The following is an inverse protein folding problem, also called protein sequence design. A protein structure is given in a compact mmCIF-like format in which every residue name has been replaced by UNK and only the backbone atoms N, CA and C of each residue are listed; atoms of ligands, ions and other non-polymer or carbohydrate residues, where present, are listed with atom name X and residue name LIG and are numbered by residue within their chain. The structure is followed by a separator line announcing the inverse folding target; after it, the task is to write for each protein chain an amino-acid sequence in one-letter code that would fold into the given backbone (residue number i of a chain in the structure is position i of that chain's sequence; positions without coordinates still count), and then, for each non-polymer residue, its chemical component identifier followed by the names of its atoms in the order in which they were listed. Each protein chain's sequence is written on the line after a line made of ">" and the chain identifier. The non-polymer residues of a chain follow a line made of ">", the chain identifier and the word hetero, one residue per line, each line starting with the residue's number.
data_IF_736436650953
#
_entry.id   IF_736436650953
#
_cell.length_a   1.000
_cell.length_b   1.000
_cell.length_c   1.000
_cell.angle_alpha   90.00
_cell.angle_beta   90.00
_cell.angle_gamma   90.00
#
_symmetry.space_group_name_H-M   'P 1'
#
loop_
_entity.id
_entity.type
_entity.pdbx_description
1 polymer ?
#
# COMPACT_ATOMS: atom_id res chain seq x y z
N UNK A 1 -59.91 16.59 -31.58
CA UNK A 1 -59.40 15.62 -31.12
C UNK A 1 -57.85 15.99 -31.66
N UNK A 2 -57.28 16.35 -30.89
CA UNK A 2 -55.71 16.43 -30.78
C UNK A 2 -55.27 16.70 -29.46
N UNK A 3 -54.50 16.10 -29.12
CA UNK A 3 -54.00 16.14 -27.53
C UNK A 3 -53.46 15.21 -26.98
N UNK A 4 -52.32 14.48 -27.60
CA UNK A 4 -51.85 12.71 -26.73
C UNK A 4 -50.89 12.67 -27.40
N UNK A 5 -49.59 13.01 -27.88
CA UNK A 5 -48.19 12.89 -28.25
C UNK A 5 -47.39 13.51 -28.15
N UNK A 6 -47.30 14.39 -26.54
CA UNK A 6 -46.24 15.37 -26.40
C UNK A 6 -45.47 14.75 -25.28
N UNK A 7 -45.93 14.00 -24.40
CA UNK A 7 -45.85 13.49 -22.56
C UNK A 7 -44.51 12.26 -23.58
N UNK A 8 -44.70 11.26 -24.10
CA UNK A 8 -43.42 10.07 -24.39
C UNK A 8 -42.45 10.42 -24.78
N UNK A 9 -42.08 11.57 -25.06
CA UNK A 9 -40.12 12.19 -25.57
C UNK A 9 -39.46 12.40 -24.67
N UNK A 10 -40.30 13.03 -23.20
CA UNK A 10 -39.44 13.46 -22.45
C UNK A 10 -38.82 12.83 -21.72
N UNK A 11 -40.06 11.46 -21.20
CA UNK A 11 -39.16 10.31 -20.29
C UNK A 11 -38.00 9.32 -20.36
N UNK A 12 -38.41 9.24 -21.82
CA UNK A 12 -37.37 8.45 -22.76
C UNK A 12 -35.79 9.44 -22.67
N UNK A 13 -35.71 10.84 -22.96
CA UNK A 13 -34.44 11.65 -22.80
C UNK A 13 -33.77 11.47 -21.51
N UNK A 14 -34.67 11.64 -20.15
CA UNK A 14 -34.12 11.59 -18.82
C UNK A 14 -33.39 9.80 -18.27
N UNK A 15 -34.34 9.22 -19.00
CA UNK A 15 -33.43 7.83 -18.37
C UNK A 15 -32.29 7.90 -19.37
N UNK A 16 -32.33 8.21 -20.51
CA UNK A 16 -31.25 7.73 -21.19
C UNK A 16 -29.61 8.57 -20.99
N UNK A 17 -30.41 9.88 -20.46
CA UNK A 17 -28.93 10.80 -19.84
C UNK A 17 -28.84 10.89 -18.39
N UNK A 18 -29.71 10.04 -17.72
CA UNK A 18 -29.01 8.82 -16.53
C UNK A 18 -28.05 7.99 -16.83
N UNK A 19 -28.83 7.29 -17.49
CA UNK A 19 -27.79 5.68 -18.03
C UNK A 19 -26.46 6.24 -18.64
N UNK A 20 -26.19 7.73 -19.35
CA UNK A 20 -25.03 7.69 -19.54
C UNK A 20 -24.39 8.61 -18.50
N UNK A 21 -24.70 9.20 -17.57
CA UNK A 21 -24.23 9.73 -16.42
C UNK A 21 -23.61 8.65 -15.43
N UNK A 22 -24.03 7.65 -15.63
CA UNK A 22 -23.99 6.30 -14.94
C UNK A 22 -22.74 5.52 -15.27
N UNK A 23 -22.79 5.46 -16.51
CA UNK A 23 -21.59 4.73 -17.49
C UNK A 23 -20.32 5.90 -17.36
N UNK A 24 -20.75 7.13 -17.26
CA UNK A 24 -19.47 7.82 -17.50
C UNK A 24 -18.41 8.19 -16.19
N UNK A 25 -19.51 8.10 -14.99
CA UNK A 25 -19.05 7.88 -13.72
C UNK A 25 -18.37 6.89 -13.08
N UNK A 26 -18.96 5.50 -13.63
CA UNK A 26 -18.55 3.80 -13.27
C UNK A 26 -17.07 3.95 -14.26
N UNK A 27 -16.83 4.53 -15.49
CA UNK A 27 -15.30 4.66 -15.78
C UNK A 27 -14.41 5.29 -15.54
N UNK A 28 -14.93 6.75 -14.73
CA UNK A 28 -13.83 7.44 -14.45
C UNK A 28 -13.45 6.78 -12.97
N UNK A 29 -14.67 5.88 -12.22
CA UNK A 29 -14.14 5.38 -10.77
C UNK A 29 -13.34 3.95 -11.15
N UNK A 30 -12.66 3.12 -12.56
CA UNK A 30 -12.66 1.95 -12.50
C UNK A 30 -11.08 2.84 -12.91
N UNK A 31 -11.00 3.80 -13.80
CA UNK A 31 -9.67 4.58 -14.08
C UNK A 31 -9.08 4.80 -12.77
N UNK A 32 -9.81 5.54 -12.07
CA UNK A 32 -9.22 5.79 -10.52
C UNK A 32 -9.24 4.50 -9.28
N UNK A 33 -9.97 3.71 -9.40
CA UNK A 33 -9.07 1.92 -8.59
C UNK A 33 -8.03 1.74 -9.40
N UNK A 34 -8.08 1.52 -10.54
CA UNK A 34 -6.53 1.34 -11.65
C UNK A 34 -5.16 2.40 -11.04
N UNK A 35 -5.33 3.57 -10.84
CA UNK A 35 -4.53 4.56 -10.71
C UNK A 35 -3.96 4.14 -9.09
N UNK A 36 -4.89 3.48 -8.03
CA UNK A 36 -4.73 3.48 -6.58
C UNK A 36 -3.58 2.08 -6.77
N UNK A 37 -3.53 1.41 -7.71
CA UNK A 37 -2.30 0.32 -7.95
C UNK A 37 -1.17 0.66 -7.94
N UNK A 38 -1.32 1.68 -8.40
CA UNK A 38 0.19 3.05 -8.76
C UNK A 38 0.90 3.33 -7.92
N UNK A 39 1.92 2.57 -7.26
CA UNK A 39 2.25 3.93 -5.87
C UNK A 39 3.38 5.39 -6.38
N UNK A 40 3.42 5.42 -7.37
CA UNK A 40 4.09 6.89 -8.03
C UNK A 40 2.61 7.54 -8.40
N UNK A 41 1.24 6.99 -8.40
CA UNK A 41 0.05 8.19 -9.10
C UNK A 41 0.02 9.38 -8.50
N UNK A 42 0.08 10.36 -9.49
CA UNK A 42 -0.44 11.54 -9.21
C UNK A 42 -1.40 11.73 -8.40
N UNK A 43 -1.68 11.40 -7.09
CA UNK A 43 -2.76 11.26 -6.32
C UNK A 43 -2.22 11.81 -4.68
N UNK A 44 -3.16 12.16 -3.90
CA UNK A 44 -3.02 12.69 -2.43
C UNK A 44 -3.52 11.35 -1.89
N UNK A 45 -3.10 10.19 -1.53
CA UNK A 45 -3.67 9.21 -0.95
C UNK A 45 -3.44 9.15 1.09
N UNK A 46 -4.36 8.53 1.13
CA UNK A 46 -3.72 7.88 2.39
C UNK A 46 -4.76 6.14 2.71
N UNK A 47 -3.74 5.41 2.23
CA UNK A 47 -3.93 4.25 2.98
C UNK A 47 -4.25 3.75 4.56
N UNK A 48 -4.88 3.28 5.24
CA UNK A 48 -4.90 2.84 6.90
C UNK A 48 -4.94 1.47 6.51
N UNK A 49 -3.72 1.03 6.78
CA UNK A 49 -3.57 -1.10 6.48
C UNK A 49 -3.41 -1.60 7.52
N UNK A 50 -4.80 -2.31 7.69
CA UNK A 50 -4.91 -3.47 9.19
C UNK A 50 -3.72 -4.70 8.56
N UNK A 51 -2.98 -5.01 9.56
CA UNK A 51 -2.65 -6.74 8.87
C UNK A 51 -2.46 -7.62 10.52
N UNK A 52 -2.69 -8.49 10.76
CA UNK A 52 -3.28 -9.53 11.74
C UNK A 52 -2.39 -10.79 11.07
N UNK A 53 -1.39 -10.62 12.39
CA UNK A 53 -0.56 -12.09 12.29
C UNK A 53 -0.52 -12.25 13.24
N UNK A 54 -0.23 -13.92 13.70
CA UNK A 54 -0.33 -14.63 14.50
C UNK A 54 0.66 -15.87 13.99
N UNK A 55 0.91 -16.88 15.45
CA UNK A 55 2.02 -17.99 15.35
C UNK A 55 3.36 -16.81 15.01
N UNK A 56 3.16 -16.02 16.42
CA UNK A 56 4.90 -15.33 16.55
C UNK A 56 5.15 -16.15 17.89
N UNK A 57 6.40 -15.89 17.49
CA UNK A 57 7.85 -15.88 18.92
C UNK A 57 8.24 -17.48 19.16
N UNK A 58 8.86 -17.62 20.25
CA UNK A 58 9.60 -19.25 20.60
C UNK A 58 8.05 -20.47 20.80
N UNK A 59 7.00 -20.20 21.49
CA UNK A 59 5.82 -20.88 21.58
C UNK A 59 4.54 -20.90 20.66
N UNK A 60 4.66 -19.82 19.51
CA UNK A 60 3.78 -20.13 18.58
C UNK A 60 2.41 -19.07 19.12
N UNK A 61 2.45 -18.83 20.27
CA UNK A 61 1.43 -17.94 20.95
C UNK A 61 1.08 -16.40 20.55
N UNK A 62 2.32 -16.04 19.93
CA UNK A 62 2.23 -14.51 19.90
C UNK A 62 1.30 -13.96 18.74
N UNK A 63 0.78 -13.28 18.88
CA UNK A 63 -0.51 -12.22 17.97
C UNK A 63 0.47 -10.86 18.11
N UNK A 64 0.39 -10.30 16.67
CA UNK A 64 0.29 -8.61 16.14
C UNK A 64 -0.38 -8.56 15.36
N UNK A 65 -0.95 -7.00 15.62
CA UNK A 65 -1.92 -6.38 14.89
C UNK A 65 -1.16 -5.14 14.35
N UNK A 66 -1.05 -4.88 13.09
CA UNK A 66 -0.14 -3.76 12.83
C UNK A 66 -1.03 -3.01 12.21
N UNK A 67 -1.49 -1.51 12.51
CA UNK A 67 -2.18 -0.99 11.47
C UNK A 67 -0.96 0.45 10.71
N UNK A 68 -0.96 0.25 10.07
CA UNK A 68 0.13 1.67 8.98
C UNK A 68 -0.28 2.49 8.49
N UNK A 69 -0.47 3.57 8.82
CA UNK A 69 -0.92 5.04 8.06
C UNK A 69 -0.13 5.18 7.20
N UNK A 70 -0.03 5.12 5.85
CA UNK A 70 0.27 5.19 4.46
C UNK A 70 0.42 6.55 3.96
N UNK A 71 0.44 8.16 4.69
CA UNK A 71 0.26 9.08 3.56
C UNK A 71 1.17 8.89 2.18
N UNK A 72 0.94 9.29 0.81
CA UNK A 72 1.24 9.11 -0.36
C UNK A 72 1.06 10.51 -1.15
N UNK A 73 2.11 11.51 -1.00
CA UNK A 73 2.18 12.76 -1.39
C UNK A 73 2.54 13.01 -2.46
N UNK A 74 2.19 13.37 -3.95
CA UNK A 74 3.14 13.75 -4.82
C UNK A 74 3.28 15.43 -4.88
N UNK A 75 4.61 15.87 -5.08
CA UNK A 75 4.77 17.00 -5.21
C UNK A 75 5.49 17.26 -6.33
N UNK A 76 4.96 18.40 -7.35
CA UNK A 76 5.67 18.92 -8.55
C UNK A 76 7.06 19.14 -8.14
N UNK A 77 7.92 19.18 -8.84
CA UNK A 77 9.41 19.58 -8.77
C UNK A 77 9.49 20.26 -10.01
N UNK A 78 9.05 19.84 -11.68
CA UNK A 78 9.18 20.24 -12.40
C UNK A 78 7.87 20.17 -13.31
N UNK A 79 8.07 20.58 -14.49
CA UNK A 79 7.29 20.44 -15.75
C UNK A 79 7.41 18.72 -15.93
N UNK A 80 8.89 18.19 -15.93
CA UNK A 80 8.84 17.18 -15.88
C UNK A 80 8.92 15.95 -15.17
N UNK A 81 9.25 16.16 -13.72
CA UNK A 81 9.70 15.71 -12.47
C UNK A 81 8.29 16.08 -11.66
N UNK A 82 7.97 14.28 -11.20
CA UNK A 82 7.56 14.90 -9.38
C UNK A 82 8.22 14.03 -8.38
N UNK A 83 8.04 14.73 -7.27
CA UNK A 83 8.45 13.82 -5.91
C UNK A 83 7.45 13.22 -5.36
N UNK A 84 7.14 12.04 -5.45
CA UNK A 84 6.29 11.34 -4.52
C UNK A 84 7.31 11.22 -3.40
N UNK A 85 6.44 11.72 -1.83
CA UNK A 85 7.05 10.69 -1.06
C UNK A 85 5.30 10.10 -0.01
N UNK A 86 6.17 8.76 0.15
CA UNK A 86 5.66 7.63 0.84
C UNK A 86 6.31 7.66 2.73
N UNK A 87 5.49 7.58 3.17
CA UNK A 87 5.59 7.36 4.38
C UNK A 87 4.95 6.46 4.45
N UNK A 88 5.48 5.48 5.96
CA UNK A 88 4.85 4.37 6.60
C UNK A 88 4.70 4.74 8.17
N UNK A 89 3.74 4.93 8.36
CA UNK A 89 3.94 4.76 10.03
C UNK A 89 3.59 3.89 10.60
N UNK A 90 3.74 2.78 11.61
CA UNK A 90 2.85 1.79 12.22
C UNK A 90 2.76 2.07 13.50
N UNK A 91 0.77 1.66 14.08
CA UNK A 91 0.78 1.53 14.74
C UNK A 91 0.83 -0.02 15.63
N UNK A 92 1.38 -0.21 16.26
CA UNK A 92 1.77 -2.03 16.96
C UNK A 92 0.96 -2.44 17.81
N UNK A 93 -0.08 -3.13 18.04
CA UNK A 93 -0.22 -3.75 19.04
C UNK A 93 0.35 -5.46 19.03
N UNK A 94 0.79 -5.82 20.09
CA UNK A 94 1.31 -6.78 20.16
C UNK A 94 1.58 -8.12 21.44
N UNK A 95 1.42 -9.28 21.64
CA UNK A 95 0.95 -10.29 22.75
C UNK A 95 1.86 -10.78 22.40
N UNK A 96 2.62 -11.56 23.72
CA UNK A 96 3.00 -13.00 23.61
C UNK A 96 4.06 -13.06 22.76
N UNK A 97 4.50 -11.85 21.87
CA UNK A 97 5.61 -11.72 20.62
C UNK A 97 7.01 -11.99 21.30
N UNK A 98 7.05 -12.09 22.42
CA UNK A 98 8.53 -11.46 23.34
C UNK A 98 8.27 -12.27 24.60
N UNK A 99 8.71 -13.12 24.88
CA UNK A 99 8.50 -14.36 25.83
C UNK A 99 8.59 -13.59 27.39
N UNK A 100 8.26 -13.47 28.16
CA UNK A 100 7.49 -12.98 29.18
C UNK A 100 7.44 -11.32 29.41
N UNK A 101 7.51 -10.97 28.22
CA UNK A 101 6.97 -9.90 27.71
C UNK A 101 5.94 -8.96 28.16
N UNK A 102 4.85 -9.55 28.21
CA UNK A 102 3.36 -9.78 27.89
C UNK A 102 3.05 -8.86 26.79
N UNK A 103 2.08 -7.80 26.16
CA UNK A 103 1.29 -7.65 25.63
C UNK A 103 2.61 -5.89 25.53
N UNK A 104 2.30 -5.07 24.33
CA UNK A 104 3.57 -3.75 24.08
C UNK A 104 1.81 -2.82 22.95
N UNK A 105 2.28 -2.26 23.25
CA UNK A 105 1.32 -1.19 22.00
C UNK A 105 1.83 0.33 21.88
N UNK A 106 2.21 0.45 21.19
CA UNK A 106 2.73 1.96 20.07
C UNK A 106 3.12 2.03 18.94
N UNK A 107 3.52 3.22 18.68
CA UNK A 107 4.27 3.14 17.44
C UNK A 107 5.58 2.93 17.13
N UNK A 108 5.51 2.20 15.97
CA UNK A 108 6.93 1.45 15.30
C UNK A 108 8.09 2.42 14.88
N UNK A 109 8.63 2.08 14.01
CA UNK A 109 9.48 3.27 13.17
C UNK A 109 9.14 3.44 12.36
N UNK A 110 9.26 4.32 11.69
CA UNK A 110 8.97 5.07 10.60
C UNK A 110 9.62 4.96 9.27
N UNK A 111 9.39 4.50 8.56
CA UNK A 111 9.69 4.39 7.12
C UNK A 111 9.30 5.64 6.36
N UNK A 112 10.84 6.29 5.59
CA UNK A 112 9.79 7.57 4.42
C UNK A 112 10.69 7.34 3.18
N UNK A 113 10.11 6.81 2.23
CA UNK A 113 10.54 6.64 0.92
C UNK A 113 10.09 8.12 0.10
N UNK A 114 11.33 8.58 -0.87
CA UNK A 114 11.12 9.70 -1.48
C UNK A 114 11.79 8.81 -3.10
N UNK A 115 10.32 8.94 -3.85
CA UNK A 115 11.01 8.94 -5.64
C UNK A 115 10.56 10.22 -6.43
N UNK A 116 12.28 10.54 -7.07
CA UNK A 116 11.78 10.99 -8.12
C UNK A 116 11.65 10.51 -9.56
N UNK A 117 10.50 10.55 -10.02
CA UNK A 117 9.45 9.98 -10.97
C UNK A 117 9.15 10.78 -11.91
N UNK A 118 9.92 10.68 -13.60
CA UNK A 118 9.54 11.35 -14.59
C UNK A 118 7.71 11.35 -14.99
N UNK A 119 7.40 12.62 -15.12
CA UNK A 119 5.53 12.64 -15.52
C UNK A 119 5.31 11.98 -17.08
N UNK A 120 6.70 11.58 -17.71
CA UNK A 120 6.44 11.22 -18.98
C UNK A 120 7.17 9.59 -18.72
N UNK A 121 6.25 8.87 -19.50
CA UNK A 121 6.34 7.16 -19.35
C UNK A 121 7.43 7.12 -20.46
N UNK A 122 8.81 5.87 -19.59
CA UNK A 122 9.44 5.79 -20.08
C UNK A 122 9.05 5.09 -21.45
N UNK A 123 10.44 3.85 -22.30
CA UNK A 123 10.47 3.78 -23.33
C UNK A 123 9.19 2.00 -23.19
N UNK A 124 8.19 2.20 -23.91
CA UNK A 124 7.30 0.50 -23.60
C UNK A 124 6.09 1.19 -22.68
N UNK A 125 5.82 2.47 -22.09
CA UNK A 125 4.80 2.56 -21.20
C UNK A 125 5.42 2.07 -19.82
N UNK A 126 6.91 2.54 -19.48
CA UNK A 126 6.87 2.11 -18.44
C UNK A 126 6.68 3.35 -17.65
N UNK A 127 6.29 3.59 -15.72
CA UNK A 127 6.28 4.26 -14.72
C UNK A 127 7.62 3.72 -14.20
N UNK A 128 8.37 4.57 -13.84
CA UNK A 128 9.21 4.85 -12.99
C UNK A 128 9.64 5.47 -12.02
N UNK A 129 10.01 5.33 -10.70
CA UNK A 129 10.69 6.66 -10.44
C UNK A 129 11.60 5.56 -8.96
N UNK A 130 12.75 6.49 -8.73
CA UNK A 130 14.06 6.04 -7.82
C UNK A 130 14.00 6.92 -6.48
N UNK A 131 14.89 6.81 -5.88
CA UNK A 131 15.65 8.27 -4.93
C UNK A 131 15.88 6.72 -3.43
N UNK A 132 16.23 8.16 -2.22
CA UNK A 132 16.30 7.43 -0.72
C UNK A 132 14.85 7.56 -0.09
N UNK A 133 15.43 6.11 0.95
CA UNK A 133 14.28 5.79 1.60
C UNK A 133 14.95 6.06 3.75
N UNK A 134 14.48 6.00 4.17
CA UNK A 134 14.77 6.37 5.07
C UNK A 134 14.20 5.35 6.44
N UNK A 135 14.76 4.90 7.63
CA UNK A 135 13.63 4.78 8.33
C UNK A 135 14.35 5.56 9.76
N UNK A 136 13.34 6.38 10.51
CA UNK A 136 13.31 6.93 11.36
C UNK A 136 13.12 6.11 12.85
N UNK A 137 14.08 6.21 13.60
CA UNK A 137 13.48 5.51 15.30
C UNK A 137 12.28 6.07 16.13
N UNK A 138 11.33 6.06 15.78
CA UNK A 138 10.17 6.55 16.54
C UNK A 138 9.71 5.94 17.13
N UNK A 139 9.99 4.77 17.54
CA UNK A 139 9.30 3.66 18.52
C UNK A 139 9.11 4.04 19.33
N UNK A 140 7.72 3.60 20.56
CA UNK A 140 7.42 4.64 21.55
C UNK A 140 8.02 3.40 22.86
N UNK A 141 8.32 2.21 22.11
CA UNK A 141 8.74 0.82 22.93
C UNK A 141 9.74 0.25 22.37
N UNK A 142 10.86 0.15 22.78
CA UNK A 142 12.10 -0.56 22.38
C UNK A 142 12.25 -2.35 22.18
N UNK A 143 10.95 -2.49 21.88
CA UNK A 143 10.50 -3.79 21.17
C UNK A 143 9.46 -3.77 20.08
N UNK A 144 8.86 -2.38 19.38
CA UNK A 144 8.13 -2.22 18.50
C UNK A 144 9.39 -1.45 17.19
N UNK A 145 10.53 -1.29 17.73
CA UNK A 145 11.37 -0.69 17.21
C UNK A 145 12.81 -1.26 16.98
N UNK A 146 13.64 -0.95 16.17
CA UNK A 146 14.84 -1.19 15.83
C UNK A 146 15.91 0.09 17.19
N UNK A 147 15.48 0.95 17.21
CA UNK A 147 16.37 2.33 17.85
C UNK A 147 17.59 2.58 16.79
N UNK A 148 17.53 2.66 15.93
CA UNK A 148 18.33 2.94 14.52
C UNK A 148 17.79 3.91 13.63
N UNK A 149 19.03 4.43 13.29
CA UNK A 149 18.38 5.53 12.27
C UNK A 149 19.12 4.60 10.52
N UNK A 150 18.16 4.97 9.95
CA UNK A 150 18.71 3.98 8.22
C UNK A 150 19.04 4.66 7.36
N UNK A 151 18.93 4.57 6.43
CA UNK A 151 19.10 5.01 5.47
C UNK A 151 19.66 4.03 3.84
N UNK A 152 19.17 4.32 2.66
CA UNK A 152 19.28 3.49 2.05
C UNK A 152 18.86 3.86 0.58
N UNK A 153 18.89 3.24 -0.86
CA UNK A 153 17.98 3.34 -2.03
C UNK A 153 16.92 2.87 -2.06
N UNK A 154 15.97 3.29 -2.43
CA UNK A 154 14.58 2.55 -3.04
C UNK A 154 14.21 2.85 -4.66
N UNK A 155 13.22 2.33 -5.64
CA UNK A 155 13.11 2.30 -6.58
C UNK A 155 11.54 1.71 -6.66
N UNK A 156 10.71 1.69 -8.15
CA UNK A 156 9.81 1.45 -7.84
C UNK A 156 9.33 1.44 -10.09
N UNK A 157 9.55 0.30 -10.39
CA UNK A 157 9.47 0.23 -11.68
C UNK A 157 7.52 -0.44 -12.34
N UNK A 158 6.71 0.01 -12.98
CA UNK A 158 5.48 -0.57 -13.23
C UNK A 158 4.98 -0.36 -14.93
N UNK A 159 4.37 -1.08 -14.90
CA UNK A 159 3.75 -0.70 -16.49
C UNK A 159 2.10 -1.32 -16.45
N UNK A 160 1.01 -0.10 -16.74
CA UNK A 160 -0.29 -0.31 -16.36
C UNK A 160 -0.81 -0.57 -18.08
N UNK A 161 -1.03 -1.94 -18.65
CA UNK A 161 -1.89 -2.12 -19.82
C UNK A 161 -3.42 -2.49 -19.57
N UNK A 162 -4.18 -2.08 -20.53
CA UNK A 162 -5.81 -2.45 -19.85
C UNK A 162 -6.01 -2.57 -18.79
N UNK A 163 -6.73 -3.37 -18.12
CA UNK A 163 -7.16 -3.61 -16.93
C UNK A 163 -5.55 -3.74 -16.02
N UNK A 164 -4.41 -4.35 -16.33
CA UNK A 164 -3.62 -4.62 -15.57
C UNK A 164 -2.62 -3.71 -15.17
N UNK A 165 -1.92 -3.86 -14.02
CA UNK A 165 -0.91 -3.05 -13.57
C UNK A 165 -0.40 -4.52 -12.88
N UNK A 166 1.06 -4.33 -12.99
CA UNK A 166 2.52 -4.94 -12.88
C UNK A 166 2.92 -4.14 -12.57
N UNK A 167 4.14 -4.71 -11.46
CA UNK A 167 5.42 -3.86 -11.22
C UNK A 167 6.36 -4.39 -9.99
N UNK A 168 7.72 -3.77 -9.58
CA UNK A 168 8.06 -4.06 -8.25
C UNK A 168 8.22 -2.89 -7.71
N UNK A 169 8.36 -3.06 -6.15
CA UNK A 169 9.34 -1.99 -5.56
C UNK A 169 10.40 -2.76 -4.76
N UNK A 170 11.05 -1.85 -4.71
CA UNK A 170 12.96 -2.24 -4.15
C UNK A 170 13.38 -1.16 -3.05
N UNK A 171 13.75 -1.74 -2.40
CA UNK A 171 15.18 -1.03 -1.27
C UNK A 171 15.88 -1.82 -0.38
N UNK A 172 16.80 -0.91 0.04
CA UNK A 172 17.96 -1.52 0.86
C UNK A 172 17.88 -0.65 1.98
N UNK A 173 18.13 -0.58 3.39
CA UNK A 173 18.09 0.03 4.43
C UNK A 173 19.60 -0.12 4.95
N UNK A 174 20.26 0.39 5.51
CA UNK A 174 21.57 0.04 6.76
C UNK A 174 21.67 0.73 7.31
N UNK A 175 21.60 0.83 8.82
CA UNK A 175 21.90 1.56 10.00
C UNK A 175 23.09 2.15 9.76
N UNK A 176 22.91 3.68 10.22
CA UNK A 176 24.32 4.86 10.28
C UNK A 176 24.68 5.67 11.70
N UNK A 177 23.54 4.93 12.83
CA UNK A 177 23.40 5.93 13.89
C UNK A 177 22.75 5.07 14.36
N UNK A 178 22.21 5.15 16.16
CA UNK A 178 21.37 4.61 16.95
C UNK A 178 22.02 4.30 18.40
N UNK A 179 21.06 3.12 18.93
CA UNK A 179 21.36 2.57 20.09
C UNK A 179 22.42 1.33 19.67
N UNK A 180 23.96 1.41 19.93
CA UNK A 180 25.14 0.91 20.32
C UNK A 180 24.56 -0.41 20.52
N UNK A 181 23.59 -0.69 21.91
CA UNK A 181 23.24 -2.50 22.49
C UNK A 181 22.13 -2.59 21.44
N UNK A 182 21.57 -2.50 20.28
CA UNK A 182 21.03 -2.99 19.22
C UNK A 182 21.73 -3.66 17.86
N UNK A 183 21.02 -4.27 17.67
CA UNK A 183 21.32 -4.96 15.97
C UNK A 183 21.61 -4.01 15.12
N UNK A 184 22.92 -3.87 14.43
CA UNK A 184 22.75 -3.07 13.26
C UNK A 184 21.79 -3.74 12.23
N UNK A 185 20.96 -2.41 11.26
CA UNK A 185 20.26 -3.25 10.22
C UNK A 185 21.25 -2.83 9.11
N UNK A 186 20.99 -4.17 8.32
CA UNK A 186 21.02 -4.18 6.51
C UNK A 186 20.26 -5.61 5.99
N UNK A 187 19.10 -4.46 6.06
CA UNK A 187 17.60 -5.23 5.07
C UNK A 187 17.27 -5.17 3.72
N UNK A 188 17.30 -5.70 2.65
CA UNK A 188 16.21 -5.56 1.62
C UNK A 188 15.26 -6.00 1.28
N UNK A 189 14.11 -5.67 0.65
CA UNK A 189 12.99 -5.34 0.95
C UNK A 189 12.50 -5.31 -0.69
N UNK A 190 11.64 -6.34 -1.14
CA UNK A 190 11.00 -6.30 -2.11
C UNK A 190 9.51 -6.61 -2.60
N UNK A 191 8.69 -5.50 -3.17
CA UNK A 191 7.06 -5.86 -3.16
C UNK A 191 6.87 -5.76 -4.78
N UNK A 192 7.00 -7.71 -5.39
CA UNK A 192 6.65 -7.80 -6.93
C UNK A 192 4.61 -7.79 -6.65
N UNK A 193 4.07 -7.00 -7.40
CA UNK A 193 2.95 -6.83 -7.22
C UNK A 193 2.32 -7.25 -8.61
N UNK A 194 0.98 -7.90 -8.55
CA UNK A 194 0.28 -7.41 -10.19
C UNK A 194 -1.35 -7.11 -9.51
N UNK A 195 -1.86 -6.50 -10.24
CA UNK A 195 -3.26 -6.33 -9.87
C UNK A 195 -4.24 -6.18 -11.55
N UNK A 196 -5.32 -6.69 -11.40
CA UNK A 196 -6.42 -6.70 -12.64
C UNK A 196 -7.43 -5.35 -11.80
N UNK A 197 -7.91 -4.66 -12.81
CA UNK A 197 -9.08 -3.34 -12.80
C UNK A 197 -10.30 -4.03 -13.69
N UNK A 198 -11.51 -4.19 -13.06
CA UNK A 198 -12.59 -4.37 -13.65
C UNK A 198 -13.33 -3.18 -14.09
N UNK A 199 -14.24 -2.94 -15.08
CA UNK A 199 -15.21 -1.61 -14.94
C UNK A 199 -15.82 -1.39 -14.07
N UNK A 200 -16.08 -2.21 -13.63
CA UNK A 200 -17.38 -1.99 -11.68
C UNK A 200 -16.32 -1.42 -11.06
N UNK A 201 -15.06 -1.21 -11.13
CA UNK A 201 -14.09 -0.91 -10.30
C UNK A 201 -13.47 -1.25 -8.66
N UNK A 202 -14.18 -2.69 -9.40
CA UNK A 202 -13.43 -3.97 -8.73
C UNK A 202 -11.74 -3.84 -8.96
N UNK A 203 -10.80 -4.84 -7.88
CA UNK A 203 -9.61 -5.09 -8.37
C UNK A 203 -9.36 -6.15 -7.65
N UNK A 204 -9.00 -6.88 -7.80
CA UNK A 204 -7.92 -7.84 -7.30
C UNK A 204 -5.98 -7.86 -7.47
N UNK A 205 -5.94 -8.05 -6.40
CA UNK A 205 -4.23 -7.96 -6.68
C UNK A 205 -3.51 -9.44 -5.94
N UNK A 206 -2.33 -9.32 -6.05
CA UNK A 206 -1.17 -10.25 -5.38
C UNK A 206 -0.02 -9.91 -5.65
N UNK A 207 0.10 -9.63 -4.48
CA UNK A 207 1.61 -9.45 -4.05
C UNK A 207 2.33 -10.27 -2.91
N UNK A 208 3.61 -9.53 -2.73
CA UNK A 208 4.75 -10.21 -1.67
C UNK A 208 5.17 -8.92 -1.12
N UNK A 209 5.39 -8.92 0.11
CA UNK A 209 6.14 -7.75 0.60
C UNK A 209 7.07 -8.26 1.11
N UNK A 210 8.40 -9.10 0.80
CA UNK A 210 9.14 -9.80 1.06
C UNK A 210 10.68 -9.50 1.76
N UNK A 211 11.56 -9.50 2.56
CA UNK A 211 12.60 -9.00 3.34
C UNK A 211 13.52 -9.86 3.50
N UNK A 212 14.76 -9.68 3.10
CA UNK A 212 15.82 -10.14 3.36
C UNK A 212 16.77 -9.62 4.61
N UNK A 213 16.59 -10.09 5.73
CA UNK A 213 17.63 -9.57 7.08
C UNK A 213 19.17 -10.24 6.35
N UNK A 214 20.04 -9.21 6.49
CA UNK A 214 21.34 -9.95 5.58
C UNK A 214 22.29 -9.78 6.98
N UNK A 215 22.16 -9.47 8.45
CA UNK A 215 22.06 -9.84 9.92
C UNK A 215 22.19 -10.92 9.80
N UNK A 216 21.08 -11.29 9.98
CA UNK A 216 20.49 -12.88 10.33
C UNK A 216 20.14 -14.03 9.27
N UNK A 217 20.42 -13.18 8.01
CA UNK A 217 20.23 -14.47 7.08
C UNK A 217 19.00 -14.77 6.53
N UNK A 218 17.83 -14.45 7.07
CA UNK A 218 16.71 -14.67 7.16
C UNK A 218 15.88 -14.20 5.75
N UNK A 219 14.86 -14.88 5.67
CA UNK A 219 14.16 -14.36 4.99
C UNK A 219 12.37 -13.84 5.47
N UNK A 220 11.57 -13.14 5.17
CA UNK A 220 10.05 -12.84 5.89
C UNK A 220 9.54 -12.66 3.94
N UNK A 221 8.99 -13.54 4.34
CA UNK A 221 7.91 -13.68 2.10
C UNK A 221 6.56 -14.16 2.82
N UNK A 222 5.81 -12.82 2.95
CA UNK A 222 4.15 -13.02 2.95
C UNK A 222 3.65 -13.01 1.63
N UNK A 223 2.79 -14.02 0.96
CA UNK A 223 2.06 -13.68 -0.26
C UNK A 223 0.71 -13.65 0.30
N UNK A 224 0.16 -12.17 -0.53
CA UNK A 224 -1.05 -11.52 0.22
C UNK A 224 -1.83 -11.82 -1.39
N UNK A 225 -2.93 -11.95 -1.28
CA UNK A 225 -4.20 -11.92 -2.32
C UNK A 225 -5.61 -11.34 -1.81
N UNK A 226 -5.43 -10.12 -2.31
CA UNK A 226 -6.99 -8.82 -1.96
C UNK A 226 -7.94 -8.31 -3.04
N UNK A 227 -8.81 -8.53 -2.18
CA UNK A 227 -10.09 -8.01 -3.12
C UNK A 227 -10.90 -6.36 -2.42
N UNK A 228 -10.44 -5.73 -3.78
CA UNK A 228 -11.03 -4.09 -3.12
C UNK A 228 -11.74 -3.54 -3.95
N UNK A 229 -12.66 -2.48 -3.69
CA UNK A 229 -14.10 -2.02 -4.33
C UNK A 229 -13.01 -0.40 -4.02
N UNK A 230 -13.41 0.53 -5.06
CA UNK A 230 -13.31 2.09 -5.20
C UNK A 230 -14.90 2.10 -4.65
N UNK A 231 -15.35 2.55 -3.93
CA UNK A 231 -16.90 3.40 -3.10
C UNK A 231 -16.50 5.11 -3.26
N UNK A 232 -17.87 5.32 -3.10
CA UNK A 232 -17.79 6.96 -3.05
C UNK A 232 -19.05 7.23 -1.51
N UNK A 233 -17.89 7.72 -0.86
CA UNK A 233 -18.98 8.72 0.47
C UNK A 233 -19.04 10.27 -0.12
N UNK A 234 -19.81 10.44 -0.64
CA UNK A 234 -20.54 11.31 -1.04
C UNK A 234 -19.52 11.85 -2.16
N UNK A 235 -18.18 12.84 -2.20
CA UNK A 235 -17.42 13.08 -2.98
C UNK A 235 -16.02 12.25 -2.97
N UNK A 236 -16.19 11.88 -1.61
CA UNK A 236 -15.15 11.26 -1.57
C UNK A 236 -14.37 9.83 -1.52
N UNK A 237 -13.61 9.79 -2.66
CA UNK A 237 -13.51 8.35 -3.26
C UNK A 237 -12.79 7.43 -2.23
N UNK A 238 -12.91 6.39 -2.03
CA UNK A 238 -12.45 5.46 -1.18
C UNK A 238 -12.18 3.78 -1.55
N UNK A 239 -11.28 3.33 -1.53
CA UNK A 239 -10.96 2.04 -2.05
C UNK A 239 -10.59 1.10 -0.69
N UNK A 240 -11.59 0.08 -0.68
CA UNK A 240 -12.10 -0.77 0.81
C UNK A 240 -11.43 -1.71 -0.09
N UNK A 241 -10.29 -3.15 0.95
CA UNK A 241 -9.95 -4.10 0.67
C UNK A 241 -9.64 -4.85 1.52
N UNK A 242 -9.98 -6.03 1.35
CA UNK A 242 -9.70 -7.13 2.14
C UNK A 242 -8.81 -8.34 1.43
N UNK A 243 -7.90 -8.89 2.32
CA UNK A 243 -7.00 -9.71 1.87
C UNK A 243 -6.84 -10.84 2.84
N UNK A 244 -6.32 -11.78 2.50
CA UNK A 244 -5.74 -12.81 3.36
C UNK A 244 -3.74 -13.19 2.41
N UNK A 245 -3.49 -13.46 3.12
CA UNK A 245 -1.72 -13.93 2.81
C UNK A 245 -1.29 -15.10 3.88
N UNK A 246 -0.45 -15.92 3.49
CA UNK A 246 0.16 -16.72 3.78
C UNK A 246 1.61 -16.54 3.78
N UNK A 247 2.19 -16.64 5.05
CA UNK A 247 3.96 -16.65 5.19
C UNK A 247 4.58 -17.90 4.71
N UNK A 248 5.53 -17.99 3.74
CA UNK A 248 5.92 -19.21 2.67
C UNK A 248 6.80 -18.97 3.74
N UNK A 249 7.69 -17.42 3.63
CA UNK A 249 9.20 -18.06 4.39
C UNK A 249 9.38 -16.94 5.94
N UNK A 250 9.45 -17.33 7.15
CA UNK A 250 9.24 -16.49 7.91
C UNK A 250 10.94 -16.57 8.49
N UNK A 251 11.42 -15.67 9.56
CA UNK A 251 12.34 -15.88 10.18
C UNK A 251 12.16 -16.51 11.59
N UNK A 252 13.09 -17.14 12.11
CA UNK A 252 12.51 -17.71 13.32
C UNK A 252 12.13 -16.67 14.62
N UNK A 253 10.98 -17.96 15.08
CA UNK A 253 10.26 -16.86 15.47
C UNK A 253 9.50 -16.14 15.23
N UNK A 254 9.39 -15.62 13.69
CA UNK A 254 8.63 -15.00 13.33
C UNK A 254 7.40 -15.56 13.14
N UNK A 255 6.55 -14.49 12.32
CA UNK A 255 4.84 -14.85 11.98
C UNK A 255 4.52 -16.29 11.18
N UNK A 256 3.69 -17.27 11.34
CA UNK A 256 3.44 -18.22 10.53
C UNK A 256 2.17 -18.08 10.12
N UNK A 257 2.04 -19.19 9.16
CA UNK A 257 0.33 -19.42 8.71
C UNK A 257 -0.11 -18.39 8.19
N UNK A 258 -1.47 -18.30 8.57
CA UNK A 258 -2.39 -17.71 7.52
C UNK A 258 -2.15 -16.02 8.13
N UNK A 259 -2.35 -14.78 7.59
CA UNK A 259 -2.66 -13.17 8.42
C UNK A 259 -3.66 -13.06 7.50
N UNK A 260 -4.35 -11.72 7.84
CA UNK A 260 -5.30 -11.05 7.49
C UNK A 260 -4.89 -10.04 7.22
N UNK A 261 -5.30 -8.93 6.09
CA UNK A 261 -5.76 -7.73 5.99
C UNK A 261 -6.48 -6.89 5.36
N UNK A 262 -7.04 -5.95 6.19
CA UNK A 262 -7.94 -4.47 6.02
C UNK A 262 -7.33 -3.59 5.67
N UNK A 263 -7.71 -2.71 4.46
CA UNK A 263 -6.93 -1.74 3.75
C UNK A 263 -8.53 -0.50 3.32
N UNK A 264 -8.25 0.56 3.87
CA UNK A 264 -9.13 1.91 3.30
C UNK A 264 -8.10 2.43 2.34
N UNK A 265 -7.98 2.74 1.47
CA UNK A 265 -7.16 3.84 0.83
C UNK A 265 -8.46 4.84 0.59
N UNK A 266 -7.81 6.19 0.72
CA UNK A 266 -8.90 7.39 0.85
C UNK A 266 -7.70 8.62 -0.10
N UNK A 267 -8.63 9.07 -0.91
CA UNK A 267 -8.06 9.66 -2.02
C UNK A 267 -8.66 10.93 -1.47
N UNK A 268 -7.96 11.85 -1.11
CA UNK A 268 -7.84 13.69 -0.86
C UNK A 268 -8.03 14.53 -2.24
N UNK A 269 -8.93 15.24 -2.04
CA UNK A 269 -8.32 16.57 -2.77
C UNK A 269 -7.41 17.57 -2.61
N UNK A 270 -7.13 17.71 -3.83
CA UNK A 270 -5.62 18.80 -3.66
C UNK A 270 -6.31 20.44 -3.66
#
# INVERSE_FOLDING_TARGET
>A
MNGLYTSARITGAVVLLSLAAAVHAQSGDAGLAQELTNPLADLVTLPIQINFDRDIGPSDAGEKVTTNVQPVIPFHLSENWNLISRTIAPVIYQDDVVLGAGSQFGLGDINLSLFFSPKKFAAGGLIWGAGPVFLLPTATDSRLGARKWGAGPTGVVLAMRGPWTAGMLANHIWSFAGDDNRQDISNTFVQPFVAYTWPSAWTVSLQTESSYNWKNEQWSVPINVSVSRLVRFGKLPVSLQGGVGYWAESPDAGPEGFRFRLQANIVLPR
#
